data_IF_876384105911
#
_entry.id   IF_876384105911
#
_cell.length_a   1.000
_cell.length_b   1.000
_cell.length_c   1.000
_cell.angle_alpha   90.00
_cell.angle_beta   90.00
_cell.angle_gamma   90.00
#
_symmetry.space_group_name_H-M   'P 1'
#
loop_
_entity.id
_entity.type
_entity.pdbx_description
1 polymer ?
#
# COMPACT_ATOMS: atom_id res chain seq x y z
N UNK A 1 24.49 0.72 12.31
CA UNK A 1 22.90 1.24 12.57
C UNK A 1 22.08 -0.30 12.06
N UNK A 2 21.02 0.06 12.80
CA UNK A 2 20.22 -1.54 12.92
C UNK A 2 18.81 -1.20 12.50
N UNK A 3 17.90 -1.71 11.89
CA UNK A 3 16.44 -1.30 11.77
C UNK A 3 15.55 -2.23 13.21
N UNK A 4 15.47 -1.10 14.54
CA UNK A 4 14.43 -1.60 15.25
C UNK A 4 13.28 -1.60 15.03
N UNK A 5 12.36 -2.31 15.10
CA UNK A 5 11.13 -2.41 15.21
C UNK A 5 10.54 -2.53 16.66
N UNK A 6 9.63 -1.51 17.12
CA UNK A 6 9.07 -1.45 18.47
C UNK A 6 7.50 -1.57 18.15
N UNK A 7 7.18 -2.36 19.54
CA UNK A 7 5.03 -2.44 19.08
C UNK A 7 4.95 -1.07 20.10
N UNK A 8 4.32 -0.26 19.56
CA UNK A 8 3.86 1.50 20.39
C UNK A 8 2.38 1.19 21.08
N UNK A 9 1.93 1.67 22.27
CA UNK A 9 1.38 1.62 22.78
C UNK A 9 -0.05 2.60 23.00
N UNK A 10 -0.89 2.80 22.21
CA UNK A 10 -1.91 3.74 21.73
C UNK A 10 -2.45 3.78 23.16
N UNK A 11 -2.56 5.06 23.01
CA UNK A 11 -3.52 5.75 24.24
C UNK A 11 -4.77 6.13 23.71
N UNK A 12 -5.95 5.91 24.30
CA UNK A 12 -7.18 6.02 24.30
C UNK A 12 -7.77 5.61 23.42
N UNK A 13 -8.56 5.62 22.52
CA UNK A 13 -9.36 5.15 21.44
C UNK A 13 -8.79 4.19 20.70
N UNK A 14 -8.97 2.66 21.16
CA UNK A 14 -8.39 1.19 20.29
C UNK A 14 -9.09 1.31 18.97
N UNK A 15 -8.73 0.86 17.83
CA UNK A 15 -8.95 1.06 16.46
C UNK A 15 -9.52 -0.56 16.95
N UNK A 16 -10.61 -1.04 16.18
CA UNK A 16 -10.84 -2.44 15.56
C UNK A 16 -9.88 -3.60 14.90
N UNK A 17 -9.39 -4.32 15.12
CA UNK A 17 -8.40 -5.52 14.02
C UNK A 17 -9.16 -5.23 12.85
N UNK A 18 -8.07 -5.26 11.92
CA UNK A 18 -8.59 -5.18 10.68
C UNK A 18 -7.35 -5.86 9.70
N UNK A 19 -7.45 -6.77 8.29
CA UNK A 19 -6.80 -6.62 7.07
C UNK A 19 -7.06 -6.22 5.90
N UNK A 20 -6.23 -6.02 5.16
CA UNK A 20 -6.67 -5.96 3.93
C UNK A 20 -7.52 -4.40 3.85
N UNK A 21 -7.53 -3.29 4.33
CA UNK A 21 -7.75 -2.13 4.82
C UNK A 21 -6.84 -1.12 3.71
N UNK A 22 -6.99 0.03 3.49
CA UNK A 22 -5.88 0.52 3.14
C UNK A 22 -5.64 1.85 3.90
N UNK A 23 -4.19 1.99 3.94
CA UNK A 23 -3.43 3.57 4.52
C UNK A 23 -2.71 4.20 3.78
N UNK A 24 -2.96 5.72 4.26
CA UNK A 24 -1.54 6.77 3.71
C UNK A 24 -1.73 7.86 4.59
N UNK A 25 -0.70 8.16 4.28
CA UNK A 25 0.30 9.08 5.39
C UNK A 25 0.40 10.48 4.78
N UNK A 26 0.11 11.80 5.21
CA UNK A 26 -0.06 13.03 5.24
C UNK A 26 0.08 13.90 6.31
N UNK A 27 1.09 15.10 5.76
CA UNK A 27 1.36 15.83 7.38
C UNK A 27 1.42 15.12 8.45
N UNK A 28 2.02 14.31 9.10
CA UNK A 28 2.09 14.51 10.68
C UNK A 28 0.97 13.18 10.92
N UNK A 29 -0.25 12.74 9.78
CA UNK A 29 -1.41 11.60 9.96
C UNK A 29 -1.49 10.43 9.04
N UNK A 30 -0.99 9.61 9.61
CA UNK A 30 -1.71 8.28 9.75
C UNK A 30 -3.08 7.78 9.26
N UNK A 31 -3.54 7.90 7.92
CA UNK A 31 -5.23 8.00 7.89
C UNK A 31 -5.37 5.91 7.63
N UNK A 32 -6.34 5.38 7.95
CA UNK A 32 -7.04 3.95 7.74
C UNK A 32 -8.17 4.12 7.33
N UNK A 33 -8.40 3.31 6.32
CA UNK A 33 -9.69 3.42 5.88
C UNK A 33 -10.52 2.06 5.91
N UNK A 34 -11.49 1.16 5.84
CA UNK A 34 -12.24 0.30 6.01
C UNK A 34 -11.23 -1.28 6.32
N UNK A 35 -11.36 -2.11 5.27
CA UNK A 35 -10.88 -3.12 5.38
C UNK A 35 -11.97 -4.54 5.82
N UNK A 36 -10.92 -5.68 5.99
CA UNK A 36 -12.61 -6.56 6.91
C UNK A 36 -12.21 -7.23 8.45
N UNK A 37 -13.05 -6.96 8.86
CA UNK A 37 -12.94 -7.86 10.74
C UNK A 37 -13.24 -9.32 10.57
N UNK A 38 -13.28 -9.99 9.42
CA UNK A 38 -13.75 -11.06 9.15
C UNK A 38 -12.77 -12.46 8.28
N UNK A 39 -13.25 -13.44 8.52
CA UNK A 39 -12.41 -14.47 7.79
C UNK A 39 -13.22 -14.80 5.97
N UNK A 40 -14.89 -14.31 6.53
CA UNK A 40 -15.96 -14.50 5.55
C UNK A 40 -15.69 -13.58 4.17
N UNK A 41 -15.13 -11.88 4.43
CA UNK A 41 -15.14 -10.70 3.92
C UNK A 41 -17.09 -10.47 2.76
N UNK A 42 -17.65 -10.77 3.86
CA UNK A 42 -18.90 -10.40 3.91
C UNK A 42 -19.79 -9.01 4.55
N UNK A 43 -18.54 -8.45 5.96
CA UNK A 43 -19.19 -7.71 6.67
C UNK A 43 -17.46 -6.97 6.13
N UNK A 44 -17.12 -5.96 5.37
CA UNK A 44 -16.60 -4.79 5.30
C UNK A 44 -16.41 -4.18 6.30
N UNK A 45 -15.51 -3.01 6.64
CA UNK A 45 -15.86 -2.16 7.24
C UNK A 45 -15.83 -0.72 6.48
N UNK A 46 -15.87 0.29 6.99
CA UNK A 46 -16.39 1.82 6.16
C UNK A 46 -15.77 2.34 7.19
N UNK A 47 -15.43 2.46 8.21
CA UNK A 47 -14.92 3.53 9.20
C UNK A 47 -13.31 4.45 8.76
N UNK A 48 -13.20 5.43 8.90
CA UNK A 48 -12.13 6.36 8.70
C UNK A 48 -11.49 6.74 9.99
N UNK A 49 -10.14 6.36 10.28
CA UNK A 49 -9.84 7.01 11.41
C UNK A 49 -8.19 7.60 10.63
N UNK A 50 -7.82 8.41 11.35
CA UNK A 50 -6.26 9.03 11.78
C UNK A 50 -6.05 8.97 12.99
N UNK A 51 -4.70 8.36 12.77
CA UNK A 51 -3.82 8.35 13.57
C UNK A 51 -2.86 9.54 13.84
N UNK A 52 -2.70 10.02 15.19
CA UNK A 52 -1.73 11.27 15.37
C UNK A 52 -0.55 11.07 15.49
N UNK A 53 1.01 10.89 14.08
CA UNK A 53 2.12 10.12 14.67
C UNK A 53 3.14 10.72 15.62
N UNK A 54 2.56 12.18 16.09
CA UNK A 54 3.15 12.54 17.22
C UNK A 54 3.13 12.27 18.45
N UNK A 55 1.63 12.02 18.50
CA UNK A 55 0.72 11.98 19.71
C UNK A 55 0.82 10.04 20.34
N UNK A 56 0.90 9.69 18.92
CA UNK A 56 0.27 8.25 19.02
C UNK A 56 -1.16 7.66 19.72
N UNK A 57 -2.16 8.88 19.03
CA UNK A 57 -3.61 8.59 19.36
C UNK A 57 -4.25 8.28 18.49
N UNK A 58 -5.43 7.52 18.03
CA UNK A 58 -6.46 7.52 17.17
C UNK A 58 -7.57 8.46 17.11
N UNK A 59 -8.15 8.54 16.46
CA UNK A 59 -9.00 9.61 16.12
C UNK A 59 -10.16 9.43 15.02
N UNK A 60 -11.50 9.39 15.00
CA UNK A 60 -12.47 9.56 14.08
C UNK A 60 -12.68 11.37 13.54
N UNK A 61 -11.93 11.72 12.66
CA UNK A 61 -12.58 12.97 12.62
C UNK A 61 -14.28 13.39 12.04
N UNK A 62 -14.87 14.47 12.45
CA UNK A 62 -16.06 14.81 12.00
C UNK A 62 -15.74 14.97 10.59
N UNK A 63 -16.43 13.94 9.45
CA UNK A 63 -16.57 14.03 7.73
C UNK A 63 -18.11 14.21 7.61
N UNK A 64 -18.27 15.31 6.50
CA UNK A 64 -19.34 15.50 5.46
C UNK A 64 -19.25 14.79 4.36
N UNK A 65 -20.68 14.79 3.93
CA UNK A 65 -20.47 14.72 2.41
C UNK A 65 -20.66 12.93 2.12
N UNK A 66 -21.15 12.23 0.79
CA UNK A 66 -20.85 10.86 0.51
C UNK A 66 -19.40 10.24 0.66
N UNK A 67 -19.05 9.09 1.38
CA UNK A 67 -17.84 8.30 1.42
C UNK A 67 -18.05 7.25 1.04
N UNK A 68 -16.95 6.78 1.01
CA UNK A 68 -16.84 5.35 -0.01
C UNK A 68 -17.63 4.37 0.36
N UNK A 69 -17.93 4.11 2.16
CA UNK A 69 -18.60 3.26 2.50
C UNK A 69 -17.62 1.69 2.65
N UNK A 70 -18.54 1.07 3.13
CA UNK A 70 -17.77 -0.60 3.34
C UNK A 70 -17.15 -1.30 2.44
N UNK A 71 -15.73 -1.41 2.56
CA UNK A 71 -14.78 -1.81 1.33
C UNK A 71 -13.56 -2.64 1.98
N UNK A 72 -13.07 -3.65 1.26
CA UNK A 72 -11.78 -4.04 1.63
C UNK A 72 -11.07 -4.31 -0.28
N UNK A 73 -9.32 -4.61 0.26
CA UNK A 73 -8.79 -4.68 -0.79
C UNK A 73 -8.76 -3.63 -2.24
N UNK A 74 -9.15 -1.92 -1.85
CA UNK A 74 -9.14 -1.25 -2.43
C UNK A 74 -7.88 0.08 -2.11
N UNK A 75 -7.53 0.84 -2.80
CA UNK A 75 -6.11 1.63 -2.29
C UNK A 75 -6.70 3.14 -1.77
N UNK A 76 -5.53 3.80 -1.37
CA UNK A 76 -5.89 5.00 -0.40
C UNK A 76 -4.27 5.68 -0.86
N UNK A 77 -4.33 7.09 -1.82
CA UNK A 77 -3.13 7.82 -2.00
C UNK A 77 -3.76 8.97 -1.34
N UNK A 78 -2.88 10.24 -1.54
CA UNK A 78 -2.75 11.41 -0.97
C UNK A 78 -2.30 12.09 -2.06
N UNK A 79 -2.60 13.25 -2.66
CA UNK A 79 -2.10 14.26 -3.80
C UNK A 79 -2.88 15.45 -3.26
N UNK A 80 -2.00 16.48 -3.15
CA UNK A 80 -2.30 18.02 -2.90
C UNK A 80 -3.17 17.93 -2.18
N UNK A 81 -3.16 17.59 -0.86
CA UNK A 81 -4.22 17.69 0.02
C UNK A 81 -5.70 16.79 0.00
N UNK A 82 -5.40 16.54 -0.73
CA UNK A 82 -6.51 15.70 -1.23
C UNK A 82 -6.17 13.89 -0.83
N UNK A 83 -6.89 13.39 -0.04
CA UNK A 83 -7.09 11.68 -0.23
C UNK A 83 -7.79 10.81 -1.40
N UNK A 84 -7.81 10.29 -1.79
CA UNK A 84 -8.22 9.25 -2.55
C UNK A 84 -8.35 7.88 -2.19
N UNK A 85 -9.49 7.15 -2.57
CA UNK A 85 -9.87 6.14 -2.50
C UNK A 85 -10.35 5.41 -3.87
N UNK A 86 -10.10 4.59 -4.72
CA UNK A 86 -10.30 3.97 -5.31
C UNK A 86 -10.00 2.28 -5.43
N UNK A 87 -11.45 1.83 -6.02
CA UNK A 87 -12.14 0.51 -5.86
C UNK A 87 -12.59 -0.28 -4.98
N UNK A 88 -12.32 -1.76 -4.97
CA UNK A 88 -12.27 -2.39 -4.10
C UNK A 88 -13.38 -3.73 -3.60
N UNK A 89 -13.52 -4.44 -3.08
CA UNK A 89 -14.60 -5.30 -2.90
C UNK A 89 -15.85 -4.64 -1.76
N UNK A 90 -16.88 -4.33 -2.51
CA UNK A 90 -18.06 -4.09 -0.80
C UNK A 90 -18.18 -4.96 -0.57
N UNK A 91 -18.38 -6.28 -0.07
CA UNK A 91 -18.84 -7.24 0.22
C UNK A 91 -19.89 -8.20 -0.23
N UNK A 92 -19.97 -7.69 -1.21
CA UNK A 92 -20.59 -8.09 -2.71
C UNK A 92 -20.69 -8.07 -3.99
N UNK A 93 -20.11 -6.87 -4.44
CA UNK A 93 -19.11 -6.99 -5.84
C UNK A 93 -17.86 -6.19 -5.81
N UNK A 94 -16.86 -6.14 -6.67
CA UNK A 94 -15.63 -5.47 -7.02
C UNK A 94 -16.41 -4.30 -7.58
N UNK A 95 -16.12 -2.92 -7.30
CA UNK A 95 -16.08 -1.80 -7.84
C UNK A 95 -15.03 -1.11 -8.56
N UNK A 96 -15.17 0.31 -9.47
CA UNK A 96 -14.43 1.38 -10.04
C UNK A 96 -14.93 2.29 -8.87
N UNK A 97 -15.75 2.49 -8.36
CA UNK A 97 -15.81 3.63 -7.16
C UNK A 97 -14.91 4.39 -6.54
N UNK A 98 -15.33 5.78 -7.26
CA UNK A 98 -13.85 6.80 -6.60
C UNK A 98 -13.90 7.68 -6.09
N UNK A 99 -13.58 8.07 -4.85
CA UNK A 99 -14.37 8.59 -3.91
C UNK A 99 -12.65 9.95 -3.40
N UNK A 100 -12.83 11.13 -3.37
CA UNK A 100 -12.15 12.12 -2.85
C UNK A 100 -12.85 12.58 -1.35
N UNK A 101 -11.40 12.90 -0.29
CA UNK A 101 -11.73 13.42 0.85
C UNK A 101 -10.63 14.65 0.60
N UNK A 102 -11.34 16.03 0.62
CA UNK A 102 -10.78 16.92 1.04
C UNK A 102 -9.89 17.27 2.71
N UNK A 103 -8.66 17.34 2.72
CA UNK A 103 -7.99 17.35 4.08
C UNK A 103 -8.43 18.71 4.94
N UNK A 104 -8.54 19.61 4.22
CA UNK A 104 -9.13 21.08 4.91
C UNK A 104 -10.17 21.06 5.24
N UNK A 105 -10.88 20.32 4.90
CA UNK A 105 -12.40 20.72 4.99
C UNK A 105 -13.47 19.70 5.47
N UNK A 106 -12.23 18.47 5.73
CA UNK A 106 -13.08 17.02 5.98
C UNK A 106 -14.34 16.55 5.20
N UNK A 107 -14.77 17.26 4.05
CA UNK A 107 -15.46 16.99 3.05
C UNK A 107 -15.30 15.40 1.72
N UNK A 108 -15.97 14.96 2.22
CA UNK A 108 -16.11 13.71 0.88
C UNK A 108 -16.90 13.96 -0.15
N UNK A 109 -16.66 13.65 -1.32
CA UNK A 109 -17.23 13.83 -2.68
C UNK A 109 -16.63 12.19 -3.27
N UNK A 110 -18.16 11.87 -3.73
CA UNK A 110 -18.32 11.30 -4.77
C UNK A 110 -18.01 11.48 -6.21
N UNK A 111 -16.76 10.85 -6.64
CA UNK A 111 -16.03 11.22 -7.66
C UNK A 111 -16.23 10.45 -8.81
N UNK A 112 -17.08 9.25 -8.45
CA UNK A 112 -17.48 7.72 -9.47
C UNK A 112 -18.47 8.81 -10.84
N UNK A 113 -19.54 9.15 -10.80
CA UNK A 113 -20.23 9.71 -11.51
C UNK A 113 -19.23 10.84 -12.60
N UNK A 114 -18.72 11.34 -12.50
CA UNK A 114 -18.06 12.45 -12.72
C UNK A 114 -16.37 11.79 -13.90
N UNK A 115 -16.12 10.82 -12.90
CA UNK A 115 -15.15 10.30 -13.77
C UNK A 115 -15.61 9.45 -14.94
N UNK A 116 -13.83 9.73 -16.02
CA UNK A 116 -14.24 8.78 -17.12
C UNK A 116 -14.17 7.31 -16.76
N UNK A 117 -14.66 6.48 -17.84
CA UNK A 117 -14.43 4.77 -17.75
C UNK A 117 -13.59 4.56 -16.93
N UNK A 118 -13.45 3.36 -16.34
CA UNK A 118 -12.50 2.86 -15.74
C UNK A 118 -12.88 1.14 -15.16
N UNK A 119 -12.32 -0.02 -15.88
CA UNK A 119 -12.66 -1.44 -15.40
C UNK A 119 -12.93 -1.46 -13.68
N UNK A 120 -13.57 -2.17 -13.17
CA UNK A 120 -13.69 -2.73 -11.69
C UNK A 120 -12.45 -3.42 -10.79
N UNK A 121 -12.22 -2.76 -9.84
CA UNK A 121 -10.79 -3.30 -10.01
C UNK A 121 -10.80 -3.71 -8.15
N UNK A 122 -9.92 -4.46 -7.62
CA UNK A 122 -9.76 -5.02 -6.29
C UNK A 122 -8.86 -6.24 -6.16
N UNK A 123 -7.83 -5.68 -4.62
CA UNK A 123 -6.75 -6.45 -4.52
C UNK A 123 -5.27 -5.76 -5.68
N UNK A 124 -6.05 -4.65 -6.33
CA UNK A 124 -4.97 -3.39 -6.80
C UNK A 124 -4.00 -3.21 -5.59
N UNK A 125 -2.82 -2.24 -6.61
CA UNK A 125 -2.18 -1.20 -5.84
C UNK A 125 -2.28 0.12 -6.74
N UNK A 126 -1.67 0.64 -5.91
CA UNK A 126 -1.58 2.35 -6.65
C UNK A 126 -0.38 2.87 -5.62
N UNK A 127 -0.07 3.77 -6.47
CA UNK A 127 1.34 4.79 -6.09
C UNK A 127 0.97 5.95 -6.66
N UNK A 128 1.34 6.99 -6.16
CA UNK A 128 1.68 8.68 -6.51
C UNK A 128 2.46 8.81 -7.63
N UNK A 129 2.43 9.27 -8.84
CA UNK A 129 3.69 9.12 -10.15
C UNK A 129 3.57 10.77 -9.79
N UNK A 130 2.92 12.09 -9.42
CA UNK A 130 3.14 13.28 -9.73
C UNK A 130 2.07 13.95 -9.17
N UNK A 131 1.98 15.14 -8.60
CA UNK A 131 1.41 16.22 -9.01
C UNK A 131 -0.10 15.93 -8.88
N UNK A 132 -0.38 14.91 -9.46
CA UNK A 132 -1.93 14.97 -10.20
C UNK A 132 -2.18 14.02 -11.02
N UNK A 133 -1.29 12.72 -10.52
CA UNK A 133 -1.41 11.38 -11.04
C UNK A 133 -1.42 10.11 -10.34
N UNK A 134 -2.40 9.62 -10.39
CA UNK A 134 -1.84 8.02 -9.56
C UNK A 134 -1.84 7.20 -10.50
N UNK A 135 -1.40 6.21 -10.38
CA UNK A 135 -0.98 4.98 -11.45
C UNK A 135 -1.64 3.87 -10.10
N UNK A 136 -2.51 3.08 -11.23
CA UNK A 136 -3.23 1.57 -10.54
C UNK A 136 -2.49 0.60 -11.60
N UNK A 137 -2.42 -0.46 -10.31
CA UNK A 137 -1.72 -1.71 -11.14
C UNK A 137 -2.59 -3.02 -10.93
N UNK A 138 -3.36 -3.65 -11.37
CA UNK A 138 -4.04 -4.57 -10.85
C UNK A 138 -5.27 -5.12 -11.67
N UNK A 139 -5.92 -5.81 -10.67
CA UNK A 139 -6.95 -6.75 -11.35
C UNK A 139 -8.69 -5.95 -11.89
N UNK A 140 -8.53 -5.76 -13.27
CA UNK A 140 -9.69 -5.65 -13.81
C UNK A 140 -10.36 -6.59 -14.08
N UNK A 141 -11.97 -6.42 -14.15
CA UNK A 141 -13.13 -7.32 -14.22
C UNK A 141 -12.81 -8.23 -15.55
N UNK A 142 -12.82 -7.51 -16.49
CA UNK A 142 -13.03 -8.30 -17.53
C UNK A 142 -12.71 -10.03 -17.62
N UNK A 143 -13.64 -10.70 -17.76
CA UNK A 143 -13.12 -12.36 -17.24
C UNK A 143 -12.03 -13.67 -17.70
N UNK A 144 -11.63 -12.90 -18.85
CA UNK A 144 -9.99 -12.71 -19.34
C UNK A 144 -8.86 -12.41 -18.00
N UNK A 145 -9.49 -13.13 -16.52
CA UNK A 145 -8.17 -13.92 -16.52
C UNK A 145 -7.61 -14.89 -17.38
N UNK A 146 -8.28 -15.22 -18.68
CA UNK A 146 -7.62 -16.17 -19.77
C UNK A 146 -6.80 -15.50 -20.68
N UNK A 147 -5.62 -15.61 -20.13
CA UNK A 147 -4.55 -15.15 -20.83
C UNK A 147 -3.28 -14.04 -20.20
N UNK A 148 -2.97 -13.83 -19.18
CA UNK A 148 -1.57 -13.48 -18.66
C UNK A 148 -1.55 -11.89 -18.40
N UNK A 149 -2.46 -10.97 -18.44
CA UNK A 149 -2.77 -9.51 -18.26
C UNK A 149 -3.07 -9.05 -16.95
N UNK A 150 -2.83 -7.75 -16.09
CA UNK A 150 -3.12 -6.76 -15.54
C UNK A 150 -3.11 -5.26 -16.40
N UNK A 151 -3.89 -4.47 -15.91
CA UNK A 151 -4.27 -3.29 -16.46
C UNK A 151 -3.13 -2.35 -16.14
N UNK A 152 -2.84 -1.27 -16.69
CA UNK A 152 -2.00 -0.49 -16.26
C UNK A 152 -2.87 1.00 -15.89
N UNK A 153 -3.27 1.72 -15.20
CA UNK A 153 -4.32 2.31 -15.31
C UNK A 153 -3.84 3.67 -14.15
N UNK A 154 -3.95 4.62 -15.25
CA UNK A 154 -3.62 6.11 -14.71
C UNK A 154 -4.74 7.09 -14.44
N UNK A 155 -5.11 7.82 -13.68
CA UNK A 155 -5.96 8.81 -13.00
C UNK A 155 -5.42 10.07 -12.76
N UNK A 156 -5.65 11.17 -13.72
CA UNK A 156 -5.11 12.52 -13.49
C UNK A 156 -6.22 13.33 -12.71
N UNK A 157 -5.94 13.14 -11.73
CA UNK A 157 -7.24 13.82 -9.97
C UNK A 157 -7.65 15.28 -10.85
N UNK A 158 -7.10 15.88 -11.71
CA UNK A 158 -7.79 17.39 -11.51
C UNK A 158 -8.82 17.40 -12.98
N UNK A 159 -8.98 16.48 -13.73
CA UNK A 159 -9.48 16.23 -14.87
C UNK A 159 -11.01 14.71 -14.62
N UNK A 160 -10.43 13.84 -13.44
CA UNK A 160 -10.78 12.90 -13.19
C UNK A 160 -11.17 11.65 -14.33
N UNK A 161 -9.81 11.75 -15.55
CA UNK A 161 -9.91 10.99 -16.68
C UNK A 161 -8.56 9.82 -16.25
N UNK A 162 -9.48 8.48 -17.01
CA UNK A 162 -8.69 7.84 -16.51
C UNK A 162 -8.02 6.90 -18.20
N UNK A 163 -6.75 6.83 -17.96
CA UNK A 163 -6.36 6.62 -19.13
C UNK A 163 -5.62 5.43 -18.68
N UNK A 164 -5.34 4.15 -20.19
CA UNK A 164 -4.75 3.15 -19.96
C UNK A 164 -3.62 2.48 -20.92
N UNK A 165 -2.16 2.11 -20.25
CA UNK A 165 -1.75 1.76 -21.02
C UNK A 165 -1.48 0.94 -21.78
N UNK A 166 -1.00 0.56 -23.35
CA UNK A 166 -1.50 -0.25 -24.36
C UNK A 166 -0.49 -1.31 -23.82
N UNK A 167 -0.08 -1.71 -23.22
CA UNK A 167 0.73 -3.03 -22.52
C UNK A 167 0.00 -3.40 -21.28
N UNK A 168 0.18 -4.96 -21.19
CA UNK A 168 -0.32 -5.30 -19.54
C UNK A 168 1.07 -6.22 -19.23
N UNK A 169 0.60 -5.60 -17.93
CA UNK A 169 2.06 -6.27 -16.56
C UNK A 169 1.02 -7.60 -16.42
N UNK A 170 2.18 -8.66 -15.72
CA UNK A 170 1.94 -9.74 -15.69
C UNK A 170 0.67 -9.73 -14.54
N UNK A 171 -0.36 -10.89 -14.66
CA UNK A 171 -1.31 -11.00 -13.88
C UNK A 171 -1.08 -11.63 -12.82
N UNK A 172 -1.88 -10.33 -11.83
CA UNK A 172 -1.50 -10.49 -9.88
C UNK A 172 -2.13 -9.90 -9.15
N UNK A 173 -2.39 -10.36 -7.89
CA UNK A 173 -3.47 -9.76 -7.24
C UNK A 173 -2.60 -9.72 -5.92
N UNK A 174 -2.47 -8.50 -4.82
CA UNK A 174 -2.16 -8.60 -3.24
C UNK A 174 -0.70 -8.14 -3.96
N UNK A 175 -0.11 -7.70 -4.61
CA UNK A 175 1.06 -7.22 -5.02
C UNK A 175 1.16 -5.73 -4.47
N UNK A 176 2.41 -5.53 -4.17
CA UNK A 176 2.83 -4.12 -4.05
C UNK A 176 3.43 -3.21 -5.16
N UNK A 177 2.71 -1.44 -5.07
CA UNK A 177 3.55 -1.18 -6.48
C UNK A 177 4.16 0.24 -5.40
N UNK A 178 5.41 0.57 -5.94
CA UNK A 178 5.45 1.87 -4.95
C UNK A 178 6.41 2.42 -6.57
N UNK A 179 6.17 3.48 -6.77
CA UNK A 179 6.82 5.01 -7.32
C UNK A 179 8.50 4.59 -6.40
N UNK A 180 9.44 4.67 -7.12
CA UNK A 180 11.00 5.23 -6.78
C UNK A 180 11.30 5.83 -7.96
N UNK A 181 11.13 7.62 -7.44
CA UNK A 181 11.71 8.57 -7.65
C UNK A 181 12.77 8.90 -8.10
N UNK A 182 14.09 8.39 -7.65
CA UNK A 182 15.45 8.14 -7.21
C UNK A 182 16.41 7.83 -8.37
N UNK A 183 15.78 7.05 -9.61
CA UNK A 183 16.60 6.34 -10.41
C UNK A 183 16.00 6.90 -12.00
N UNK A 184 17.02 7.26 -12.39
CA UNK A 184 17.05 8.31 -14.00
C UNK A 184 16.00 7.19 -14.73
N UNK A 185 15.52 6.22 -14.98
CA UNK A 185 14.66 5.49 -15.70
C UNK A 185 13.31 5.85 -15.28
N UNK A 186 13.14 6.43 -14.03
CA UNK A 186 11.18 6.68 -13.55
C UNK A 186 10.78 5.47 -14.08
N UNK A 187 10.60 4.33 -13.32
CA UNK A 187 10.17 3.01 -12.83
C UNK A 187 9.00 3.15 -11.57
N UNK A 188 7.65 2.65 -11.56
CA UNK A 188 6.90 2.26 -10.53
C UNK A 188 7.68 0.47 -10.53
N UNK A 189 8.20 0.13 -8.92
CA UNK A 189 8.51 -1.21 -8.90
C UNK A 189 7.10 -1.74 -8.00
N UNK A 190 7.15 -3.25 -8.68
CA UNK A 190 6.27 -3.79 -8.81
C UNK A 190 6.91 -5.17 -8.17
N UNK A 191 6.18 -5.36 -7.09
CA UNK A 191 6.49 -6.87 -6.42
C UNK A 191 5.61 -8.26 -5.43
N UNK A 192 5.87 -9.27 -6.02
CA UNK A 192 5.01 -10.66 -5.54
C UNK A 192 3.86 -10.10 -6.51
N UNK A 193 2.39 -10.91 -5.75
CA UNK A 193 1.25 -11.05 -6.03
C UNK A 193 1.01 -12.99 -5.99
N UNK A 194 -0.28 -13.00 -6.63
CA UNK A 194 -0.68 -14.27 -6.85
C UNK A 194 -0.49 -14.62 -7.96
N UNK A 195 1.39 -15.17 -8.19
CA UNK A 195 1.24 -16.67 -9.37
C UNK A 195 3.09 -16.77 -8.84
N UNK A 196 3.62 -16.87 -8.08
CA UNK A 196 5.14 -16.79 -7.94
C UNK A 196 6.04 -15.90 -8.58
N UNK A 197 5.11 -15.01 -8.93
CA UNK A 197 6.15 -13.83 -9.69
C UNK A 197 6.50 -12.82 -8.81
N UNK A 198 8.01 -12.92 -9.08
CA UNK A 198 9.24 -12.32 -7.84
C UNK A 198 8.85 -10.21 -8.39
N UNK A 199 9.72 -10.05 -9.68
CA UNK A 199 10.22 -8.17 -9.72
C UNK A 199 9.44 -8.39 -11.32
N UNK A 200 8.60 -6.87 -10.93
CA UNK A 200 8.62 -6.51 -12.80
C UNK A 200 8.38 -4.70 -12.41
N UNK A 201 9.00 -3.72 -13.02
CA UNK A 201 9.40 -2.66 -13.57
C UNK A 201 8.37 -2.34 -14.38
N UNK A 202 7.42 -1.01 -14.20
CA UNK A 202 6.34 -0.10 -15.03
C UNK A 202 7.14 1.34 -15.04
N UNK A 203 7.71 0.82 -16.33
CA UNK A 203 7.95 2.17 -17.30
C UNK A 203 7.04 3.43 -16.77
N UNK A 204 6.99 4.34 -16.16
CA UNK A 204 5.96 5.37 -15.95
C UNK A 204 5.99 6.22 -16.96
N UNK A 205 4.83 6.72 -17.77
CA UNK A 205 4.86 7.88 -18.37
C UNK A 205 4.54 9.01 -17.22
N UNK A 206 5.47 9.68 -17.17
CA UNK A 206 5.30 11.46 -16.40
C UNK A 206 4.93 12.34 -16.89
N UNK A 207 3.78 12.82 -16.77
CA UNK A 207 3.42 13.81 -17.97
C UNK A 207 4.33 15.03 -17.39
N UNK A 208 4.90 15.35 -16.01
CA UNK A 208 5.25 16.42 -15.48
C UNK A 208 6.90 16.16 -15.02
N UNK A 209 7.40 16.80 -14.98
CA UNK A 209 8.75 17.30 -14.58
C UNK A 209 8.58 17.30 -12.69
N UNK A 210 8.67 16.08 -12.16
CA UNK A 210 9.11 15.87 -10.99
C UNK A 210 10.19 16.78 -10.19
N UNK A 211 10.01 18.01 -8.97
CA UNK A 211 11.35 18.35 -8.66
C UNK A 211 11.80 17.25 -8.12
N UNK A 212 13.34 17.15 -8.79
CA UNK A 212 13.96 16.14 -7.23
C UNK A 212 14.24 16.20 -6.09
N UNK A 213 13.12 15.59 -5.92
CA UNK A 213 13.04 15.10 -4.07
C UNK A 213 14.22 14.45 -3.74
N UNK A 214 15.28 14.86 -3.74
CA UNK A 214 16.42 14.43 -3.32
C UNK A 214 16.40 14.39 -1.61
N UNK A 215 15.47 14.07 -0.57
CA UNK A 215 16.53 14.04 0.89
C UNK A 215 16.99 13.45 0.97
N UNK A 216 18.18 13.22 1.72
CA UNK A 216 19.29 12.40 2.25
C UNK A 216 19.44 10.73 2.37
N UNK A 217 19.86 10.23 1.74
CA UNK A 217 19.79 9.13 1.67
C UNK A 217 19.50 8.03 2.92
N UNK A 218 18.71 7.00 2.43
CA UNK A 218 18.45 5.91 3.32
C UNK A 218 20.04 5.59 3.98
N UNK A 219 20.04 5.20 5.24
CA UNK A 219 20.90 5.01 6.00
C UNK A 219 22.19 3.87 5.58
N UNK A 220 23.18 4.43 4.70
CA UNK A 220 24.15 3.60 4.14
C UNK A 220 24.62 2.40 4.84
N UNK A 221 24.86 2.70 6.35
CA UNK A 221 25.29 1.60 7.13
C UNK A 221 24.58 0.16 6.70
N UNK A 222 23.00 0.79 7.24
CA UNK A 222 22.13 -0.33 6.80
C UNK A 222 22.15 -1.20 5.90
N UNK A 223 22.49 -0.64 4.68
CA UNK A 223 22.73 -1.04 3.41
C UNK A 223 24.00 -1.73 3.25
N UNK A 224 25.25 -1.38 3.96
CA UNK A 224 26.32 -1.68 4.23
C UNK A 224 26.93 -3.10 4.63
N UNK A 225 26.31 -3.45 6.13
CA UNK A 225 25.67 -4.14 7.23
C UNK A 225 24.61 -5.02 6.76
N UNK A 226 23.75 -4.51 5.60
CA UNK A 226 22.68 -6.01 5.46
C UNK A 226 23.63 -6.89 4.91
N UNK A 227 22.73 -7.81 4.46
CA UNK A 227 23.53 -9.44 3.75
C UNK A 227 23.01 -9.05 2.45
N UNK A 228 23.69 -9.17 1.52
CA UNK A 228 23.39 -9.16 0.08
C UNK A 228 22.37 -10.35 -0.29
N UNK A 229 21.37 -10.76 -1.07
CA UNK A 229 20.36 -12.01 -1.26
C UNK A 229 20.51 -11.96 -2.52
N UNK A 230 19.68 -12.87 -3.06
CA UNK A 230 19.21 -12.60 -4.17
C UNK A 230 17.79 -12.62 -4.64
N UNK A 231 16.97 -12.10 -5.37
CA UNK A 231 16.05 -11.83 -5.29
C UNK A 231 14.97 -12.61 -4.81
N UNK A 232 14.30 -12.25 -4.00
CA UNK A 232 13.59 -12.65 -2.36
C UNK A 232 12.11 -13.40 -3.17
N UNK A 233 11.38 -14.36 -2.38
CA UNK A 233 11.15 -15.64 -2.78
C UNK A 233 9.35 -14.75 -3.46
N UNK A 234 8.61 -14.81 -4.14
CA UNK A 234 7.12 -14.22 -4.33
C UNK A 234 6.12 -14.64 -3.33
N UNK A 235 5.83 -13.21 -3.13
CA UNK A 235 4.91 -13.16 -2.22
C UNK A 235 3.23 -12.40 -2.46
N UNK A 236 2.76 -12.40 -1.54
CA UNK A 236 1.26 -11.61 -1.82
C UNK A 236 0.89 -10.95 -0.52
N UNK A 237 -0.02 -9.98 -0.49
CA UNK A 237 -0.64 -9.20 0.90
C UNK A 237 0.69 -8.32 1.59
N UNK A 238 1.95 -8.54 1.24
CA UNK A 238 2.93 -8.21 1.92
C UNK A 238 2.57 -6.39 1.89
N UNK A 239 3.25 -5.56 2.38
CA UNK A 239 3.78 -4.23 2.58
C UNK A 239 5.19 -3.80 2.07
N UNK A 240 4.68 -2.84 0.75
CA UNK A 240 6.11 -2.10 0.29
C UNK A 240 6.42 -0.22 0.73
N UNK A 241 7.32 -0.03 0.70
CA UNK A 241 7.12 1.62 1.28
C UNK A 241 8.58 1.69 0.68
N UNK A 242 8.42 2.98 -0.24
CA UNK A 242 9.85 3.49 -0.41
C UNK A 242 10.27 4.62 0.84
N UNK A 243 11.77 4.37 0.74
CA UNK A 243 12.55 4.93 1.78
C UNK A 243 13.60 5.70 0.74
N UNK A 244 13.08 6.55 0.38
CA UNK A 244 14.32 7.55 -0.05
C UNK A 244 15.07 6.91 -1.40
N UNK A 245 14.15 6.13 -2.26
CA UNK A 245 15.26 5.46 -2.77
C UNK A 245 15.25 3.90 -2.17
N UNK A 246 15.05 3.36 -1.52
CA UNK A 246 14.97 2.14 -0.97
C UNK A 246 14.13 1.37 -0.72
N UNK A 247 13.33 0.53 -1.12
CA UNK A 247 12.14 0.04 -0.83
C UNK A 247 12.21 -1.25 0.09
N UNK A 248 11.12 -0.97 0.84
CA UNK A 248 11.09 -1.55 2.07
C UNK A 248 10.02 -2.70 1.86
N UNK A 249 10.46 -4.01 2.09
CA UNK A 249 9.16 -5.01 1.81
C UNK A 249 8.81 -5.77 2.51
N UNK A 250 8.04 -5.82 3.43
CA UNK A 250 7.55 -6.60 4.60
C UNK A 250 6.40 -7.59 4.79
N UNK A 251 6.98 -8.62 5.26
CA UNK A 251 5.57 -10.06 5.27
C UNK A 251 4.85 -9.89 4.45
N UNK A 252 3.70 -10.22 4.66
CA UNK A 252 2.86 -11.08 3.38
C UNK A 252 2.99 -12.75 3.76
N UNK A 253 2.10 -13.44 2.87
CA UNK A 253 2.00 -14.72 3.04
C UNK A 253 2.74 -15.50 1.30
N UNK A 254 3.66 -16.49 1.79
CA UNK A 254 4.02 -17.06 0.53
C UNK A 254 2.98 -18.81 0.40
N UNK A 255 3.18 -19.17 -0.76
CA UNK A 255 2.28 -19.78 -1.47
C UNK A 255 2.94 -21.73 -1.00
N UNK A 256 2.49 -21.84 -0.19
CA UNK A 256 2.93 -23.35 0.28
C UNK A 256 3.29 -23.54 1.62
N UNK A 257 3.25 -22.11 2.14
CA UNK A 257 4.57 -22.28 4.26
C UNK A 257 2.91 -22.29 4.99
N UNK A 258 2.02 -22.48 3.98
CA UNK A 258 0.56 -22.20 5.03
C UNK A 258 -0.46 -23.63 5.57
N UNK A 259 -0.47 -23.62 6.54
CA UNK A 259 -2.07 -24.26 6.78
C UNK A 259 -3.00 -24.16 6.08
N UNK A 260 -3.49 -25.24 5.42
CA UNK A 260 -4.58 -25.40 4.94
C UNK A 260 -5.69 -24.52 4.57
N UNK A 261 -6.30 -23.38 4.06
CA UNK A 261 -7.19 -22.63 4.78
C UNK A 261 -6.78 -21.09 5.64
N UNK A 262 -5.52 -21.09 6.03
CA UNK A 262 -5.36 -20.09 6.69
C UNK A 262 -4.04 -19.07 5.99
N UNK A 263 -4.57 -17.50 6.22
CA UNK A 263 -3.51 -16.72 6.37
C UNK A 263 -2.42 -16.33 6.78
N UNK A 264 -1.16 -17.59 6.76
CA UNK A 264 0.06 -17.66 7.64
C UNK A 264 0.83 -16.31 7.25
N UNK A 265 0.89 -15.18 7.59
CA UNK A 265 1.87 -14.16 7.51
C UNK A 265 3.21 -14.42 8.13
N UNK A 266 4.14 -14.29 7.51
CA UNK A 266 6.16 -14.33 7.13
C UNK A 266 6.30 -12.59 8.10
N UNK A 267 7.51 -12.37 8.28
CA UNK A 267 8.19 -11.48 9.04
C UNK A 267 9.12 -11.33 8.54
N UNK A 268 9.55 -11.69 7.49
CA UNK A 268 10.69 -11.43 6.89
C UNK A 268 10.58 -10.43 6.09
N UNK A 269 11.90 -8.92 5.98
CA UNK A 269 12.04 -7.65 5.05
C UNK A 269 12.72 -7.78 4.24
N UNK A 270 12.94 -7.43 3.30
CA UNK A 270 13.80 -7.51 2.27
C UNK A 270 14.36 -5.98 1.78
N UNK A 271 15.22 -5.22 1.45
CA UNK A 271 15.44 -3.77 1.08
C UNK A 271 16.05 -4.20 -0.18
N UNK A 272 15.07 -3.24 -1.20
CA UNK A 272 15.59 -3.19 -2.21
C UNK A 272 16.25 -2.00 -2.82
N UNK A 273 17.30 -1.53 -2.77
CA UNK A 273 18.46 -0.24 -3.41
C UNK A 273 17.72 -0.12 -4.79
N UNK A 274 17.22 1.13 -5.14
CA UNK A 274 16.79 1.29 -6.17
C UNK A 274 17.74 1.95 -7.26
N UNK A 275 18.99 2.60 -6.58
CA UNK A 275 20.22 2.57 -7.26
C UNK A 275 20.90 1.69 -8.40
N UNK A 276 21.36 0.74 -7.38
CA UNK A 276 22.53 -0.61 -7.83
C UNK A 276 20.83 -1.40 -8.46
N UNK A 277 20.32 -1.87 -7.75
CA UNK A 277 19.26 -2.90 -8.00
C UNK A 277 19.42 -4.39 -6.62
N UNK A 278 20.09 -3.64 -5.99
CA UNK A 278 20.66 -4.86 -4.99
C UNK A 278 19.28 -5.49 -4.09
N UNK A 279 19.25 -6.23 -4.02
CA UNK A 279 18.67 -7.24 -2.65
C UNK A 279 19.38 -7.33 -1.29
N UNK A 280 18.39 -7.46 -0.21
CA UNK A 280 19.77 -6.91 1.40
C UNK A 280 18.57 -7.81 2.01
N UNK A 281 18.46 -8.51 3.19
CA UNK A 281 18.36 -8.66 4.22
C UNK A 281 18.97 -8.11 5.32
N UNK A 282 18.38 -6.38 6.23
CA UNK A 282 19.29 -6.05 6.85
C UNK A 282 19.04 -6.70 8.18
N UNK A 283 20.04 -5.70 9.57
CA UNK A 283 19.73 -6.89 10.58
C UNK A 283 18.40 -5.86 11.44
N UNK A 284 18.15 -6.89 11.85
CA UNK A 284 16.61 -7.22 12.13
C UNK A 284 16.50 -6.93 13.84
N UNK A 285 16.36 -5.73 14.38
CA UNK A 285 15.88 -5.74 16.34
C UNK A 285 14.65 -5.31 16.51
N UNK A 286 14.21 -6.20 17.63
CA UNK A 286 12.86 -5.72 18.53
C UNK A 286 12.04 -6.62 17.77
N UNK A 287 10.75 -6.35 17.65
CA UNK A 287 9.49 -7.12 17.77
C UNK A 287 8.57 -6.88 16.35
N UNK A 288 8.99 -8.04 15.48
CA UNK A 288 8.41 -8.00 14.20
C UNK A 288 7.45 -9.53 13.96
N UNK A 289 6.58 -8.59 14.11
CA UNK A 289 5.06 -9.48 14.24
C UNK A 289 4.85 -10.07 12.78
N UNK A 290 4.96 -11.41 12.60
CA UNK A 290 4.24 -12.10 11.49
C UNK A 290 2.74 -11.96 11.08
N UNK A 291 2.43 -11.27 9.86
CA UNK A 291 1.49 -10.84 9.13
C UNK A 291 1.67 -10.68 7.65
N UNK A 292 -0.05 -10.58 7.43
CA UNK A 292 -0.21 -10.59 5.91
C UNK A 292 -1.47 -9.95 5.81
N UNK A 293 -1.49 -8.83 4.62
CA UNK A 293 -3.08 -8.00 4.79
C UNK A 293 -2.82 -6.51 5.90
N UNK A 294 -1.63 -6.81 5.91
CA UNK A 294 -1.12 -5.45 6.37
C UNK A 294 -0.76 -3.99 5.78
N UNK A 295 -1.13 -2.93 6.15
CA UNK A 295 -0.56 -1.56 5.84
C UNK A 295 0.75 -0.93 6.58
N UNK A 296 1.38 -0.31 5.42
CA UNK A 296 3.09 0.11 6.38
C UNK A 296 2.90 1.77 5.37
N UNK A 297 3.37 2.68 6.01
CA UNK A 297 3.57 4.22 5.53
C UNK A 297 4.65 4.57 5.92
N UNK A 298 6.07 4.95 5.00
CA UNK A 298 6.61 6.34 6.48
C UNK A 298 6.52 6.87 6.45
N UNK A 299 6.36 7.39 7.78
CA UNK A 299 6.16 8.27 8.96
C UNK A 299 7.23 9.17 9.05
N UNK A 300 7.68 10.73 8.67
CA UNK A 300 8.70 11.43 8.49
C UNK A 300 10.10 11.06 8.30
N UNK A 301 11.57 11.25 8.29
CA UNK A 301 12.19 10.69 7.70
C UNK A 301 13.13 9.70 7.73
N UNK A 302 12.75 8.46 9.27
CA UNK A 302 13.55 7.90 9.89
C UNK A 302 13.01 6.70 10.60
N UNK A 303 11.24 6.54 10.40
CA UNK A 303 10.26 6.01 10.30
C UNK A 303 9.58 5.61 9.44
N UNK A 304 9.22 3.94 9.83
CA UNK A 304 7.91 3.43 9.10
C UNK A 304 6.92 2.69 9.99
N UNK A 305 5.90 3.33 10.34
CA UNK A 305 4.72 3.00 10.67
C UNK A 305 3.74 1.34 10.18
N UNK A 306 3.54 0.08 10.75
CA UNK A 306 3.20 -0.72 10.51
C UNK A 306 1.81 -0.99 10.72
N UNK A 307 0.92 -1.27 10.41
CA UNK A 307 -0.63 -1.72 11.01
C UNK A 307 -1.34 -2.68 10.41
N UNK A 308 -1.87 -3.19 11.65
CA UNK A 308 -2.92 -4.26 11.13
C UNK A 308 -2.58 -5.52 10.42
N UNK A 309 -3.46 -5.95 9.50
CA UNK A 309 -2.97 -7.92 9.16
C UNK A 309 -3.22 -8.66 10.10
N UNK A 310 -2.81 -9.73 9.34
CA UNK A 310 -3.67 -11.37 9.87
C UNK A 310 -2.15 -12.36 9.83
N UNK A 311 -2.60 -13.05 11.05
CA UNK A 311 -1.55 -14.15 11.00
C UNK A 311 -2.31 -15.26 11.88
N UNK A 312 -2.74 -16.46 11.26
CA UNK A 312 -2.96 -18.01 11.90
C UNK A 312 -4.34 -17.86 11.70
N UNK A 313 -5.74 -16.86 11.49
CA UNK A 313 -6.70 -16.41 11.61
C UNK A 313 -7.06 -15.81 12.89
N UNK A 314 -5.29 -14.56 13.18
CA UNK A 314 -5.98 -13.94 13.93
C UNK A 314 -5.63 -12.44 13.21
N UNK A 315 -6.60 -11.61 13.25
CA UNK A 315 -6.51 -10.28 13.06
C UNK A 315 -5.59 -9.23 14.43
N UNK A 316 -5.19 -8.41 13.09
CA UNK A 316 -4.32 -7.36 14.48
C UNK A 316 -4.49 -5.96 14.30
N UNK A 317 -4.63 -5.22 15.20
CA UNK A 317 -5.37 -3.57 15.40
C UNK A 317 -3.47 -3.17 16.67
N UNK A 318 -2.81 -3.78 16.29
CA UNK A 318 -1.17 -3.10 16.86
C UNK A 318 -0.60 -2.17 16.31
N UNK A 319 0.06 -1.47 16.54
CA UNK A 319 0.92 -0.39 15.62
C UNK A 319 2.27 -0.92 16.18
N UNK A 320 3.55 -0.96 14.89
CA UNK A 320 4.54 -1.42 15.19
C UNK A 320 5.26 -0.29 14.18
N UNK A 321 6.48 0.47 15.10
CA UNK A 321 6.95 1.47 14.08
C UNK A 321 8.95 1.06 14.26
N UNK A 322 9.37 0.81 13.36
CA UNK A 322 10.03 0.90 12.73
C UNK A 322 11.55 1.85 12.40
N UNK A 323 12.55 2.07 13.28
CA UNK A 323 13.34 3.27 13.28
C UNK A 323 14.86 3.03 12.58
N UNK A 324 15.41 3.53 11.85
CA UNK A 324 16.64 3.74 11.78
C UNK A 324 17.80 4.79 12.25
#
# INVERSE_FOLDING_TARGET
MVLQCTKVDISGVVLPSRTNHASAFWDGKFFVHGGNGDSKYDKCLGDFWVLDTVGMTWSQPETSGEGPGPRCHHSMDVIQGKLWIFGGWTGKRRCNFLHSLDLATWQWTDCTPIMSAVDTHSSHASTVLDDHTILVVGRGETGTHAKYGCNIDYLDTRTLKWSTFPGSTISRAGHSLTFVPSVSTRYAFVYGGRQRHETEHIVCKVEHPLAPVYSSSFPEEVLKNGKRVEVPPGRSYHSAVDVHGVVAIYGGFIQGKSVRGLLDGVNELYLHDGRNGAWLVPEMKGEWPRRAGHTAARIGESSIVIFGGEHSGRQFNDIHVVTW
#
